data_IF_357195457913
#
_entry.id   IF_357195457913
#
_cell.length_a   1.000
_cell.length_b   1.000
_cell.length_c   1.000
_cell.angle_alpha   90.00
_cell.angle_beta   90.00
_cell.angle_gamma   90.00
#
_symmetry.space_group_name_H-M   'P 1'
#
loop_
_entity.id
_entity.type
_entity.pdbx_description
1 polymer ?
#
# COMPACT_ATOMS: atom_id res chain seq x y z
N UNK A 1 67.54 22.28 -33.51
CA UNK A 1 67.71 21.71 -31.90
C UNK A 1 66.49 22.16 -31.88
N UNK A 2 65.49 21.26 -30.55
CA UNK A 2 64.23 20.91 -30.72
C UNK A 2 63.12 21.52 -30.67
N UNK A 3 61.99 21.41 -31.03
CA UNK A 3 60.88 21.75 -30.46
C UNK A 3 59.78 21.04 -30.73
N UNK A 4 59.94 19.86 -29.83
CA UNK A 4 59.24 18.51 -30.03
C UNK A 4 58.88 18.36 -28.70
N UNK A 5 57.57 19.30 -28.07
CA UNK A 5 57.72 19.42 -26.07
C UNK A 5 55.77 19.30 -26.42
N UNK A 6 55.63 18.05 -25.99
CA UNK A 6 53.93 17.58 -25.18
C UNK A 6 53.43 17.97 -25.22
N UNK A 7 52.71 17.69 -26.87
CA UNK A 7 51.20 17.20 -27.21
C UNK A 7 50.33 16.43 -26.70
N UNK A 8 51.25 15.01 -26.27
CA UNK A 8 50.38 13.92 -25.82
C UNK A 8 50.28 14.04 -24.32
N UNK A 9 51.15 15.04 -23.49
CA UNK A 9 50.56 14.78 -22.06
C UNK A 9 49.07 15.54 -21.62
N UNK A 10 48.66 16.88 -22.50
CA UNK A 10 47.14 17.07 -22.64
C UNK A 10 46.38 16.62 -22.95
N UNK A 11 47.00 15.49 -24.03
CA UNK A 11 45.73 14.61 -24.35
C UNK A 11 45.34 12.96 -23.78
N UNK A 12 46.14 12.90 -22.81
CA UNK A 12 45.76 11.80 -21.68
C UNK A 12 45.36 12.66 -20.53
N UNK A 13 45.36 13.89 -20.03
CA UNK A 13 44.67 14.41 -18.53
C UNK A 13 43.63 14.70 -19.74
N UNK A 14 42.80 14.97 -20.57
CA UNK A 14 41.48 15.25 -21.47
C UNK A 14 40.85 14.39 -21.35
N UNK A 15 41.06 13.25 -21.93
CA UNK A 15 40.92 11.86 -21.59
C UNK A 15 40.41 10.97 -20.01
N UNK A 16 41.37 11.09 -19.18
CA UNK A 16 41.11 11.04 -18.29
C UNK A 16 39.79 11.50 -17.37
N UNK A 17 39.76 12.69 -17.80
CA UNK A 17 38.47 13.84 -17.16
C UNK A 17 37.83 13.41 -17.49
N UNK A 18 37.24 13.11 -19.31
CA UNK A 18 36.07 12.44 -20.04
C UNK A 18 35.82 11.42 -19.14
N UNK A 19 36.53 10.17 -18.99
CA UNK A 19 36.16 9.28 -18.37
C UNK A 19 35.63 9.33 -17.31
N UNK A 20 36.45 10.31 -16.24
CA UNK A 20 35.29 9.95 -15.04
C UNK A 20 34.41 10.89 -15.32
N UNK A 21 34.25 11.88 -15.96
CA UNK A 21 32.69 12.43 -16.08
C UNK A 21 31.68 11.64 -16.60
N UNK A 22 32.49 10.69 -17.23
CA UNK A 22 31.10 9.63 -18.23
C UNK A 22 30.98 8.62 -16.95
N UNK A 23 32.22 8.12 -15.92
CA UNK A 23 31.79 7.49 -14.75
C UNK A 23 30.70 8.13 -13.49
N UNK A 24 30.83 9.26 -13.38
CA UNK A 24 29.71 9.94 -12.47
C UNK A 24 28.00 10.01 -13.21
N UNK A 25 28.39 10.29 -14.34
CA UNK A 25 27.35 10.33 -15.21
C UNK A 25 26.62 8.85 -14.71
N UNK A 26 26.86 8.02 -15.43
CA UNK A 26 26.53 6.63 -15.17
C UNK A 26 26.19 6.22 -13.45
N UNK A 27 26.93 6.79 -12.95
CA UNK A 27 26.94 6.50 -11.26
C UNK A 27 25.64 7.16 -11.13
N UNK A 28 25.38 8.03 -11.12
CA UNK A 28 24.08 9.31 -11.11
C UNK A 28 22.97 8.61 -11.90
N UNK A 29 22.72 7.95 -12.78
CA UNK A 29 21.67 7.57 -13.86
C UNK A 29 21.60 5.89 -13.24
N UNK A 30 22.67 5.23 -12.24
CA UNK A 30 22.50 3.75 -11.62
C UNK A 30 21.88 4.32 -10.37
N UNK A 31 21.92 5.35 -9.77
CA UNK A 31 21.48 5.64 -8.37
C UNK A 31 19.71 6.19 -9.11
N UNK A 32 19.73 7.00 -9.71
CA UNK A 32 18.13 7.35 -9.91
C UNK A 32 17.51 6.26 -10.40
N UNK A 33 17.92 5.08 -10.93
CA UNK A 33 17.24 4.13 -11.48
C UNK A 33 17.23 2.96 -10.11
N UNK A 34 17.38 2.99 -9.72
CA UNK A 34 17.23 1.83 -8.15
C UNK A 34 16.40 2.52 -7.67
N UNK A 35 16.23 3.98 -6.98
CA UNK A 35 14.98 4.20 -6.82
C UNK A 35 13.95 3.70 -7.46
N UNK A 36 13.67 4.73 -9.32
CA UNK A 36 12.68 4.24 -9.77
C UNK A 36 12.45 2.62 -9.77
N UNK A 37 13.47 2.09 -10.02
CA UNK A 37 13.26 0.35 -10.12
C UNK A 37 12.33 0.11 -7.95
N UNK A 38 12.60 0.81 -7.33
CA UNK A 38 12.18 0.55 -5.78
C UNK A 38 10.46 0.87 -6.14
N UNK A 39 10.57 2.00 -6.45
CA UNK A 39 9.14 2.47 -6.78
C UNK A 39 7.96 1.88 -6.97
N UNK A 40 8.43 0.96 -8.03
CA UNK A 40 8.08 -0.05 -9.15
C UNK A 40 7.69 -0.99 -8.48
N UNK A 41 8.26 -1.48 -7.58
CA UNK A 41 8.27 -2.84 -6.68
C UNK A 41 7.37 -2.59 -5.60
N UNK A 42 7.36 -1.20 -5.21
CA UNK A 42 6.06 -0.79 -3.86
C UNK A 42 4.64 -0.93 -4.63
N UNK A 43 4.54 -0.41 -6.19
CA UNK A 43 3.50 -0.67 -6.78
C UNK A 43 3.11 -1.23 -7.00
N UNK A 44 3.56 -2.64 -7.43
CA UNK A 44 3.38 -4.05 -7.58
C UNK A 44 2.82 -4.51 -6.54
N UNK A 45 3.31 -4.40 -5.54
CA UNK A 45 2.91 -5.40 -3.99
C UNK A 45 1.54 -4.21 -3.86
N UNK A 46 1.17 -2.73 -4.12
CA UNK A 46 0.08 -1.93 -3.69
C UNK A 46 -0.72 -3.00 -4.84
N UNK A 47 -1.41 -2.98 -6.31
CA UNK A 47 -1.84 -3.73 -6.79
C UNK A 47 -2.16 -5.05 -6.91
N UNK A 48 -1.16 -5.90 -6.16
CA UNK A 48 -1.29 -7.57 -5.45
C UNK A 48 -2.15 -6.99 -4.23
N UNK A 49 -1.80 -6.21 -3.45
CA UNK A 49 -2.86 -6.39 -2.62
C UNK A 49 -4.40 -5.64 -2.50
N UNK A 50 -4.95 -4.82 -3.62
CA UNK A 50 -5.92 -4.09 -4.11
C UNK A 50 -6.49 -5.55 -4.90
N UNK A 51 -6.02 -6.39 -5.75
CA UNK A 51 -6.60 -7.38 -6.04
C UNK A 51 -6.87 -8.70 -5.11
N UNK A 52 -6.27 -9.03 -4.28
CA UNK A 52 -6.51 -9.75 -2.59
C UNK A 52 -7.98 -9.46 -2.58
N UNK A 53 -7.73 -8.26 -1.96
CA UNK A 53 -8.98 -7.49 -1.17
C UNK A 53 -10.21 -7.16 -2.23
N UNK A 54 -9.75 -7.12 -3.39
CA UNK A 54 -11.28 -7.10 -4.00
C UNK A 54 -11.91 -8.78 -4.16
N UNK A 55 -10.62 -9.67 -4.10
CA UNK A 55 -11.40 -10.86 -4.61
C UNK A 55 -11.86 -11.23 -2.91
N UNK A 56 -11.06 -11.16 -1.73
CA UNK A 56 -11.89 -11.46 -0.99
C UNK A 56 -12.98 -10.78 -0.44
N UNK A 57 -13.24 -9.44 -0.80
CA UNK A 57 -14.97 -8.62 -0.56
C UNK A 57 -15.51 -9.22 -1.35
N UNK A 58 -15.67 -9.54 -2.80
CA UNK A 58 -16.37 -10.34 -3.80
C UNK A 58 -17.04 -11.76 -2.62
N UNK A 59 -15.65 -12.51 -2.19
CA UNK A 59 -16.13 -13.89 -1.92
C UNK A 59 -16.90 -13.75 -0.41
N UNK A 60 -16.81 -12.58 0.53
CA UNK A 60 -17.65 -12.01 1.58
C UNK A 60 -18.88 -11.68 1.27
N UNK A 61 -19.28 -10.76 0.32
CA UNK A 61 -20.42 -10.47 -0.34
C UNK A 61 -20.97 -11.54 -0.70
N UNK A 62 -20.87 -12.58 -1.55
CA UNK A 62 -21.61 -13.93 -1.64
C UNK A 62 -21.48 -14.68 -0.81
N UNK A 63 -20.57 -14.46 0.19
CA UNK A 63 -21.25 -15.37 1.09
C UNK A 63 -22.58 -15.50 2.21
N UNK A 64 -23.19 -16.65 2.35
CA UNK A 64 -24.55 -16.66 2.81
C UNK A 64 -24.98 -15.66 3.53
N UNK A 65 -26.27 -14.92 4.01
CA UNK A 65 -26.24 -14.72 5.42
C UNK A 65 -27.90 -14.68 5.52
N UNK A 66 -28.27 -14.37 6.48
CA UNK A 66 -30.11 -15.00 6.51
C UNK A 66 -30.31 -13.01 7.27
N UNK A 67 -29.83 -12.32 6.81
CA UNK A 67 -29.48 -11.18 7.61
C UNK A 67 -29.31 -9.90 6.13
N UNK A 68 -29.65 -9.15 6.01
CA UNK A 68 -29.56 -7.61 5.03
C UNK A 68 -27.82 -7.30 5.46
N UNK A 69 -26.90 -7.52 5.10
CA UNK A 69 -25.86 -6.82 5.10
C UNK A 69 -26.02 -5.71 5.31
N UNK A 70 -26.15 -4.42 6.19
CA UNK A 70 -25.66 -2.64 6.13
C UNK A 70 -24.53 -2.76 7.05
N UNK A 71 -23.81 -1.58 6.39
CA UNK A 71 -22.33 -0.93 6.55
C UNK A 71 -22.60 -0.61 8.36
N UNK A 72 -21.80 -0.31 8.93
CA UNK A 72 -20.93 -0.42 10.33
C UNK A 72 -21.27 -1.56 10.90
N UNK A 73 -21.99 -2.75 10.35
CA UNK A 73 -21.87 -3.69 10.92
C UNK A 73 -20.75 -5.00 11.10
N UNK A 74 -20.95 -5.50 12.29
CA UNK A 74 -19.90 -6.13 12.49
C UNK A 74 -20.52 -7.69 12.29
N UNK A 75 -20.19 -8.69 11.28
CA UNK A 75 -20.60 -10.00 10.72
C UNK A 75 -19.36 -11.14 11.26
N UNK A 76 -20.14 -12.15 11.94
CA UNK A 76 -18.97 -13.66 11.95
C UNK A 76 -19.36 -14.55 11.33
N UNK A 77 -18.29 -15.26 10.23
CA UNK A 77 -18.07 -15.65 9.29
C UNK A 77 -17.98 -16.90 9.76
N UNK A 78 -18.70 -17.83 9.73
CA UNK A 78 -18.70 -19.30 10.16
C UNK A 78 -18.98 -20.25 8.77
N UNK A 79 -18.58 -21.66 9.00
CA UNK A 79 -18.62 -23.00 7.90
C UNK A 79 -19.21 -23.98 8.75
N UNK A 80 -20.21 -24.17 7.93
CA UNK A 80 -21.41 -25.97 8.08
C UNK A 80 -20.47 -26.64 8.24
N UNK A 81 -20.97 -27.73 8.60
CA UNK A 81 -19.83 -29.39 8.49
C UNK A 81 -20.33 -29.26 6.87
N UNK A 82 -21.26 -29.01 5.93
CA UNK A 82 -20.92 -29.27 4.46
C UNK A 82 -19.93 -28.23 3.79
N UNK A 83 -19.43 -27.49 4.18
CA UNK A 83 -18.30 -26.82 4.02
C UNK A 83 -19.11 -25.51 3.20
N UNK A 84 -20.50 -25.23 3.61
CA UNK A 84 -20.62 -24.27 2.99
C UNK A 84 -20.33 -22.28 4.19
N UNK A 85 -19.70 -21.66 3.74
CA UNK A 85 -19.61 -20.09 4.42
C UNK A 85 -20.73 -19.53 4.52
N UNK A 86 -20.81 -18.99 5.62
CA UNK A 86 -21.97 -18.34 5.97
C UNK A 86 -21.91 -16.83 7.00
N UNK A 87 -22.44 -15.59 6.99
CA UNK A 87 -22.40 -14.85 8.39
C UNK A 87 -23.48 -14.83 8.89
N UNK A 88 -23.49 -14.38 10.40
CA UNK A 88 -23.89 -14.18 11.29
C UNK A 88 -23.88 -12.58 11.93
N UNK A 89 -25.00 -12.15 12.55
CA UNK A 89 -24.58 -11.09 13.67
C UNK A 89 -24.22 -11.29 14.73
N UNK A 90 -24.63 -12.59 15.23
CA UNK A 90 -24.06 -13.35 16.56
C UNK A 90 -22.66 -13.76 16.68
N UNK A 91 -22.18 -13.48 17.77
CA UNK A 91 -20.65 -13.73 17.71
C UNK A 91 -20.10 -14.93 18.27
N UNK A 92 -19.48 -15.75 18.45
CA UNK A 92 -19.35 -17.16 18.98
C UNK A 92 -19.42 -17.16 20.45
N UNK A 93 -19.15 -15.80 21.47
CA UNK A 93 -19.82 -15.45 22.69
C UNK A 93 -21.21 -15.16 22.73
N UNK A 94 -21.55 -14.84 22.06
CA UNK A 94 -23.31 -14.86 21.87
C UNK A 94 -24.16 -15.87 21.62
N UNK A 95 -23.44 -16.84 20.70
CA UNK A 95 -23.62 -18.12 20.32
C UNK A 95 -23.86 -19.06 21.56
N UNK A 96 -23.10 -18.96 22.23
CA UNK A 96 -22.54 -19.62 23.30
C UNK A 96 -22.30 -21.18 23.38
N UNK A 97 -22.44 -22.22 23.89
CA UNK A 97 -22.22 -23.71 23.72
C UNK A 97 -22.68 -24.67 22.19
N UNK A 98 -23.99 -23.57 22.11
CA UNK A 98 -24.97 -24.05 20.68
C UNK A 98 -24.81 -23.60 19.53
N UNK A 99 -23.65 -23.24 19.37
CA UNK A 99 -22.70 -22.73 18.30
C UNK A 99 -22.49 -23.73 17.12
N UNK A 100 -23.05 -24.52 16.30
CA UNK A 100 -22.99 -25.80 15.84
C UNK A 100 -21.93 -25.83 14.83
N UNK A 101 -21.57 -24.78 14.46
CA UNK A 101 -20.41 -24.53 13.29
C UNK A 101 -19.37 -23.82 13.65
N UNK A 102 -18.21 -23.74 13.08
CA UNK A 102 -17.06 -23.90 13.15
C UNK A 102 -16.97 -22.05 13.31
N UNK A 103 -16.27 -21.58 13.72
CA UNK A 103 -16.34 -19.95 14.26
C UNK A 103 -14.53 -19.69 12.47
N UNK A 104 -15.12 -19.01 11.63
CA UNK A 104 -13.43 -18.55 10.77
C UNK A 104 -13.07 -17.27 11.53
N UNK A 105 -14.07 -16.10 11.10
CA UNK A 105 -13.46 -14.61 11.32
C UNK A 105 -14.53 -13.83 11.40
N UNK A 106 -14.32 -12.21 12.29
CA UNK A 106 -15.26 -11.71 12.10
C UNK A 106 -14.82 -10.58 10.92
N UNK A 107 -15.04 -9.68 10.53
CA UNK A 107 -15.28 -8.55 9.76
C UNK A 107 -16.84 -7.39 10.31
N UNK A 108 -16.03 -6.17 10.05
CA UNK A 108 -17.20 -4.84 9.93
C UNK A 108 -17.61 -4.45 8.52
N UNK A 109 -18.48 -4.67 7.84
CA UNK A 109 -18.76 -3.70 6.75
C UNK A 109 -18.81 -2.76 6.82
N UNK A 110 -17.88 -2.06 6.01
CA UNK A 110 -17.26 -0.52 5.77
C UNK A 110 -18.84 0.50 5.47
N UNK A 111 -18.78 1.84 5.11
CA UNK A 111 -19.73 2.62 4.68
C UNK A 111 -19.09 2.49 2.42
N UNK A 112 -18.51 2.34 2.21
CA UNK A 112 -18.10 2.01 0.95
C UNK A 112 -18.11 0.45 1.07
N UNK A 113 -18.84 0.22 1.42
CA UNK A 113 -19.03 -1.71 1.29
C UNK A 113 -17.63 -2.73 1.15
N UNK A 114 -16.69 -2.02 1.31
CA UNK A 114 -15.53 -2.52 1.86
C UNK A 114 -15.88 -3.61 3.07
N UNK A 115 -14.89 -4.63 2.85
CA UNK A 115 -14.96 -5.70 4.66
C UNK A 115 -13.28 -5.16 5.14
N UNK A 116 -13.52 -4.97 6.34
CA UNK A 116 -12.44 -4.99 7.40
C UNK A 116 -11.94 -5.69 8.31
N UNK A 117 -11.25 -6.92 8.54
CA UNK A 117 -11.02 -7.23 9.48
C UNK A 117 -11.22 -7.53 10.79
N UNK A 118 -11.68 -7.72 11.88
CA UNK A 118 -12.09 -7.51 13.49
C UNK A 118 -10.94 -7.25 13.69
N UNK A 119 -9.53 -7.15 13.84
CA UNK A 119 -8.64 -7.31 14.06
C UNK A 119 -8.16 -5.51 13.76
N UNK A 120 -8.52 -5.02 12.35
CA UNK A 120 -8.05 -4.28 11.85
C UNK A 120 -9.35 -2.37 12.45
N UNK A 121 -10.23 -3.36 12.28
CA UNK A 121 -10.92 -2.17 12.50
C UNK A 121 -10.21 -0.91 13.33
N UNK A 122 -10.43 -1.10 14.96
CA UNK A 122 -9.16 0.15 15.15
C UNK A 122 -9.01 1.13 14.52
N UNK A 123 -7.57 0.52 13.79
CA UNK A 123 -6.83 1.18 12.67
C UNK A 123 -7.52 1.69 11.76
N UNK A 124 -8.08 1.27 10.95
CA UNK A 124 -9.00 1.60 10.01
C UNK A 124 -9.74 2.61 10.24
N UNK A 125 -10.68 2.16 11.80
CA UNK A 125 -11.72 4.05 11.69
C UNK A 125 -10.41 4.75 12.57
N UNK A 126 -9.48 4.33 13.07
CA UNK A 126 -8.93 5.75 13.30
C UNK A 126 -8.04 6.69 12.12
N UNK A 127 -7.61 5.50 11.27
CA UNK A 127 -7.58 6.33 9.86
C UNK A 127 -8.51 7.54 9.00
N UNK A 128 -9.55 6.78 9.27
CA UNK A 128 -10.50 7.52 8.64
C UNK A 128 -11.06 8.55 9.69
N UNK A 129 -10.94 9.02 11.01
CA UNK A 129 -11.41 9.75 11.54
C UNK A 129 -10.18 11.08 11.32
N UNK A 130 -8.89 10.27 11.19
CA UNK A 130 -7.95 11.72 10.73
C UNK A 130 -7.94 11.91 9.58
N UNK A 131 -8.43 11.18 8.19
CA UNK A 131 -8.84 11.92 7.20
C UNK A 131 -9.88 13.03 7.22
N UNK A 132 -11.15 12.39 7.94
CA UNK A 132 -12.27 13.15 7.77
C UNK A 132 -12.48 14.74 8.64
N UNK A 133 -11.41 14.38 9.53
CA UNK A 133 -11.03 15.92 10.15
C UNK A 133 -9.62 16.18 9.23
N UNK A 134 -8.85 16.43 8.55
CA UNK A 134 -8.09 16.63 7.17
C UNK A 134 -9.42 17.32 5.84
N UNK A 135 -10.11 16.87 5.80
CA UNK A 135 -11.06 17.31 5.19
C UNK A 135 -12.02 18.60 5.55
N UNK A 136 -12.61 18.23 6.68
CA UNK A 136 -13.10 18.93 7.63
C UNK A 136 -12.79 20.72 8.11
N UNK A 137 -11.23 20.38 7.83
CA UNK A 137 -10.44 21.82 7.91
C UNK A 137 -9.66 22.27 6.64
N UNK A 138 -10.56 21.60 5.45
CA UNK A 138 -10.44 22.85 4.47
C UNK A 138 -8.70 23.04 4.40
N UNK A 139 -7.73 21.86 4.43
CA UNK A 139 -6.32 21.87 4.15
C UNK A 139 -6.46 22.16 3.03
N UNK A 140 -6.50 22.63 2.44
CA UNK A 140 -6.12 23.30 1.17
C UNK A 140 -4.60 22.55 0.80
N UNK A 141 -4.50 21.07 0.26
CA UNK A 141 -3.12 20.63 -0.17
C UNK A 141 -2.59 21.82 -1.31
N UNK A 142 -1.36 22.33 -0.47
CA UNK A 142 -0.95 23.65 -1.34
C UNK A 142 -1.12 23.17 -2.97
N UNK A 143 -0.80 23.66 -3.42
CA UNK A 143 -0.82 23.10 -5.04
C UNK A 143 0.27 22.83 -5.68
N UNK A 144 1.94 22.16 -4.67
CA UNK A 144 2.67 22.06 -5.75
C UNK A 144 2.69 21.25 -6.46
N UNK A 145 2.93 21.99 -7.37
CA UNK A 145 2.82 21.57 -8.46
C UNK A 145 4.29 20.70 -8.47
N UNK A 146 5.25 21.14 -7.49
CA UNK A 146 6.13 20.66 -7.48
C UNK A 146 6.73 19.79 -6.17
N UNK A 147 7.65 18.79 -5.90
CA UNK A 147 7.64 18.19 -5.00
C UNK A 147 8.55 18.66 -4.06
N UNK A 148 7.96 18.69 -2.39
CA UNK A 148 8.15 19.44 -1.63
C UNK A 148 8.88 18.70 -0.62
N UNK A 149 10.80 19.09 -1.08
CA UNK A 149 11.54 18.29 0.01
C UNK A 149 11.90 18.91 0.74
N UNK A 150 11.42 19.98 1.93
CA UNK A 150 11.42 20.61 2.94
C UNK A 150 11.22 19.80 4.07
N UNK A 151 12.29 19.03 4.55
CA UNK A 151 12.44 17.93 5.78
C UNK A 151 13.39 17.14 5.47
N UNK A 152 14.43 17.52 4.03
CA UNK A 152 15.45 16.31 4.02
C UNK A 152 16.90 16.64 4.24
N UNK A 153 16.68 17.86 4.52
CA UNK A 153 18.43 18.90 4.93
C UNK A 153 18.02 18.39 6.63
N UNK A 154 19.02 17.27 7.25
CA UNK A 154 19.72 17.67 8.42
C UNK A 154 21.28 16.62 8.29
#
# INVERSE_FOLDING_TARGET
MEAGGDHSFQQSDTEYKEGKADDFVRANACNRLTVIAEQIRILQEQARRVLEEAKRDAELHHAACNVVKKPGNIYYLYKRESGQRYFSILSPKEWGPSCPHEFLAAYKLQHDMSWTPYENIEKRDAEINIIDKLLNEQIALPSSTEPNFRGLTN
#
